data_IF_238290217996
#
_entry.id   IF_238290217996
#
_cell.length_a   1.000
_cell.length_b   1.000
_cell.length_c   1.000
_cell.angle_alpha   90.00
_cell.angle_beta   90.00
_cell.angle_gamma   90.00
#
_symmetry.space_group_name_H-M   'P 1'
#
loop_
_entity.id
_entity.type
_entity.pdbx_description
1 polymer ?
#
# COMPACT_ATOMS: atom_id res chain seq x y z
N UNK A 1 12.08 42.12 -50.33
CA UNK A 1 11.62 40.81 -49.71
C UNK A 1 11.75 40.29 -47.68
N UNK A 2 10.77 40.28 -47.44
CA UNK A 2 10.90 39.82 -45.88
C UNK A 2 11.06 38.35 -45.81
N UNK A 3 11.80 37.66 -45.22
CA UNK A 3 12.04 36.03 -45.16
C UNK A 3 11.05 35.88 -43.15
N UNK A 4 9.71 35.60 -43.31
CA UNK A 4 9.20 35.19 -41.96
C UNK A 4 9.77 34.02 -41.49
N UNK A 5 10.45 34.36 -40.34
CA UNK A 5 10.84 33.46 -39.16
C UNK A 5 9.41 32.41 -38.70
N UNK A 6 8.86 31.54 -39.00
CA UNK A 6 8.14 30.88 -38.15
C UNK A 6 9.31 30.47 -37.38
N UNK A 7 8.82 30.16 -35.94
CA UNK A 7 9.40 29.99 -34.88
C UNK A 7 8.15 28.72 -34.58
N UNK A 8 8.52 27.59 -34.47
CA UNK A 8 7.77 26.17 -34.07
C UNK A 8 7.82 25.84 -32.53
N UNK A 9 7.15 26.77 -32.01
CA UNK A 9 7.33 26.70 -30.49
C UNK A 9 6.79 25.15 -30.13
N UNK A 10 7.31 24.52 -29.48
CA UNK A 10 7.41 22.97 -29.52
C UNK A 10 7.02 22.61 -28.14
N UNK A 11 5.70 23.08 -26.98
CA UNK A 11 4.96 22.73 -26.21
C UNK A 11 5.45 21.20 -25.72
N UNK A 12 6.51 21.40 -24.95
CA UNK A 12 7.13 20.25 -24.19
C UNK A 12 5.56 19.89 -22.86
N UNK A 13 4.49 19.13 -23.10
CA UNK A 13 4.00 18.67 -22.14
C UNK A 13 4.31 17.73 -21.35
N UNK A 14 4.72 17.87 -20.16
CA UNK A 14 5.14 16.96 -19.42
C UNK A 14 4.40 16.53 -18.58
N UNK A 15 3.61 15.43 -19.22
CA UNK A 15 3.00 13.86 -18.62
C UNK A 15 3.37 13.77 -17.33
N UNK A 16 3.08 14.27 -16.38
CA UNK A 16 3.33 13.69 -15.03
C UNK A 16 2.08 12.47 -14.27
N UNK A 17 3.29 11.17 -14.46
CA UNK A 17 2.20 9.79 -14.28
C UNK A 17 2.50 9.52 -12.55
N UNK A 18 1.09 10.21 -12.44
CA UNK A 18 1.01 10.37 -10.98
C UNK A 18 0.81 8.47 -11.06
N UNK A 19 1.57 7.72 -10.29
CA UNK A 19 1.44 5.81 -10.30
C UNK A 19 0.13 6.05 -9.03
N UNK A 20 -0.45 5.41 -9.46
CA UNK A 20 -1.99 4.99 -8.75
C UNK A 20 -1.94 3.93 -7.99
N UNK A 21 -2.36 3.28 -7.05
CA UNK A 21 -2.34 2.32 -6.51
C UNK A 21 -3.81 1.74 -6.21
N UNK A 22 -4.07 1.08 -6.68
CA UNK A 22 -6.22 0.00 -6.53
C UNK A 22 -5.81 -0.88 -6.18
N UNK A 23 -6.29 -1.36 -4.82
CA UNK A 23 -7.12 -2.16 -4.60
C UNK A 23 -8.11 -3.32 -4.67
N UNK A 24 -8.11 -3.98 -6.24
CA UNK A 24 -9.06 -4.03 -6.54
C UNK A 24 -9.74 -5.88 -6.33
N UNK A 25 -10.82 -6.32 -6.37
CA UNK A 25 -11.48 -7.33 -6.59
C UNK A 25 -11.19 -8.58 -7.47
N UNK A 26 -10.48 -8.21 -8.64
CA UNK A 26 -10.40 -9.12 -9.80
C UNK A 26 -8.33 -9.45 -10.05
N UNK A 27 -8.31 -8.93 -9.07
CA UNK A 27 -6.83 -9.44 -8.68
C UNK A 27 -6.19 -9.70 -7.61
N UNK A 28 -5.80 -10.60 -7.21
CA UNK A 28 -4.62 -11.08 -6.18
C UNK A 28 -3.70 -10.82 -5.72
N UNK A 29 -3.74 -10.19 -5.05
CA UNK A 29 -2.53 -9.37 -3.76
C UNK A 29 -1.55 -10.40 -3.27
N UNK A 30 -0.34 -9.83 -3.34
CA UNK A 30 0.65 -10.26 -2.55
C UNK A 30 1.25 -8.97 -1.70
N UNK A 31 1.81 -10.07 -0.12
CA UNK A 31 2.09 -9.00 0.77
C UNK A 31 3.56 -9.15 0.66
N UNK A 32 4.94 -8.05 0.60
CA UNK A 32 5.85 -8.94 0.64
C UNK A 32 6.39 -8.35 1.60
N UNK A 33 6.87 -8.95 2.63
CA UNK A 33 6.97 -8.68 4.57
C UNK A 33 8.27 -9.86 4.59
N UNK A 34 9.01 -9.00 5.48
CA UNK A 34 10.41 -9.98 5.76
C UNK A 34 9.93 -10.57 6.91
N UNK A 35 11.06 -11.88 7.07
CA UNK A 35 10.83 -12.51 8.03
C UNK A 35 11.28 -12.62 9.04
N UNK A 36 11.96 -11.05 9.36
CA UNK A 36 12.20 -10.40 10.50
C UNK A 36 11.40 -9.65 11.22
N UNK A 37 10.86 -9.31 10.28
CA UNK A 37 9.25 -8.58 11.66
C UNK A 37 8.80 -8.89 12.46
N UNK A 38 8.18 -8.54 13.33
CA UNK A 38 7.81 -8.96 14.81
C UNK A 38 6.40 -9.41 14.54
N UNK A 39 6.44 -10.04 15.06
CA UNK A 39 5.26 -11.21 15.46
C UNK A 39 3.27 -10.11 15.62
N UNK A 40 3.41 -8.81 16.46
CA UNK A 40 2.32 -7.64 16.07
C UNK A 40 2.57 -7.58 14.27
N UNK A 41 3.21 -7.34 14.08
CA UNK A 41 3.07 -7.47 11.85
C UNK A 41 2.73 -8.45 11.42
N UNK A 42 3.09 -9.65 11.44
CA UNK A 42 2.78 -11.39 11.58
C UNK A 42 1.17 -11.29 11.54
N UNK A 43 0.95 -11.00 12.66
CA UNK A 43 -0.62 -10.82 13.08
C UNK A 43 -1.29 -9.63 12.37
N UNK A 44 -0.74 -8.73 11.91
CA UNK A 44 -1.53 -7.43 11.46
C UNK A 44 -1.99 -7.98 10.30
N UNK A 45 -0.48 -8.47 9.45
CA UNK A 45 -0.97 -9.23 8.00
C UNK A 45 -1.75 -10.60 7.94
N UNK A 46 -1.96 -11.21 9.35
CA UNK A 46 -2.97 -12.55 8.65
C UNK A 46 -4.35 -11.53 8.77
N UNK A 47 -4.29 -11.26 9.73
CA UNK A 47 -5.73 -10.11 9.82
C UNK A 47 -6.02 -9.71 8.67
N UNK A 48 -5.32 -8.64 8.14
CA UNK A 48 -5.56 -8.13 6.35
C UNK A 48 -5.81 -9.21 5.54
N UNK A 49 -5.06 -10.35 5.38
CA UNK A 49 -5.66 -11.39 4.29
C UNK A 49 -7.17 -11.66 4.72
N UNK A 50 -7.53 -11.95 5.97
CA UNK A 50 -8.87 -12.65 5.84
C UNK A 50 -9.91 -11.63 5.44
N UNK A 51 -9.76 -10.47 6.21
CA UNK A 51 -10.06 -9.01 5.75
C UNK A 51 -10.43 -9.23 3.87
N UNK A 52 -9.33 -9.15 3.39
CA UNK A 52 -9.06 -8.60 1.82
C UNK A 52 -10.16 -10.08 1.52
N UNK A 53 -10.01 -11.29 1.35
CA UNK A 53 -10.75 -12.32 1.24
C UNK A 53 -11.90 -11.88 0.83
N UNK A 54 -12.37 -11.82 2.81
CA UNK A 54 -13.97 -11.58 2.84
C UNK A 54 -14.63 -10.22 1.48
N UNK A 55 -14.26 -9.05 1.75
CA UNK A 55 -14.31 -8.49 0.91
C UNK A 55 -14.40 -8.27 -0.66
N UNK A 56 -13.49 -8.94 -1.00
CA UNK A 56 -12.89 -9.01 -2.28
C UNK A 56 -13.27 -10.49 -2.73
N UNK A 57 -13.42 -11.46 -2.56
CA UNK A 57 -13.48 -12.92 -2.76
C UNK A 57 -12.32 -13.47 -3.48
N UNK A 58 -11.05 -12.69 -3.45
CA UNK A 58 -10.10 -12.80 -3.87
C UNK A 58 -8.98 -13.23 -2.79
N UNK A 59 -7.70 -13.93 -3.75
CA UNK A 59 -6.42 -14.15 -2.85
C UNK A 59 -5.73 -12.82 -2.58
N UNK A 60 -5.03 -13.21 -1.54
CA UNK A 60 -4.05 -12.49 -0.48
C UNK A 60 -3.07 -13.46 -0.15
N UNK A 61 -2.17 -13.41 -0.14
CA UNK A 61 -0.56 -13.90 0.25
C UNK A 61 0.75 -13.55 0.72
N UNK A 62 1.38 -14.16 1.47
CA UNK A 62 3.00 -13.41 1.86
C UNK A 62 3.88 -13.80 1.13
N UNK A 63 4.81 -13.44 1.52
CA UNK A 63 6.27 -13.30 0.56
C UNK A 63 7.21 -12.63 0.88
N UNK A 64 8.19 -13.41 1.21
CA UNK A 64 9.37 -12.91 1.92
C UNK A 64 9.77 -12.02 0.80
N UNK A 65 10.20 -11.67 0.14
CA UNK A 65 10.55 -11.01 -1.27
C UNK A 65 9.38 -10.04 -1.88
N UNK A 66 8.52 -10.63 -2.77
CA UNK A 66 8.33 -10.11 -3.93
C UNK A 66 6.67 -9.71 -3.38
N UNK A 67 5.96 -8.55 -3.95
CA UNK A 67 4.78 -8.15 -4.06
C UNK A 67 4.32 -6.52 -4.29
N UNK A 68 2.67 -6.65 -4.31
CA UNK A 68 2.86 -5.17 -5.33
C UNK A 68 2.23 -4.37 -3.81
N UNK A 69 2.34 -5.09 -2.42
CA UNK A 69 1.96 -4.33 -1.22
C UNK A 69 3.57 -4.36 -0.50
N UNK A 70 4.41 -3.46 -0.24
CA UNK A 70 5.22 -3.73 0.47
C UNK A 70 5.62 -3.47 2.19
N UNK A 71 5.69 -4.26 3.06
CA UNK A 71 5.44 -4.12 4.58
C UNK A 71 6.64 -3.97 5.09
N UNK A 72 7.38 -2.88 5.89
CA UNK A 72 8.27 -2.46 6.05
C UNK A 72 8.41 -2.13 7.59
N UNK A 73 9.31 -2.44 8.46
CA UNK A 73 9.51 -1.33 9.86
C UNK A 73 10.90 -0.90 9.49
N UNK A 74 11.05 0.43 10.12
CA UNK A 74 12.29 1.30 9.52
C UNK A 74 13.08 0.76 10.68
N UNK A 75 14.24 1.07 9.88
CA UNK A 75 15.38 -0.09 10.83
C UNK A 75 15.66 -1.24 11.01
N UNK A 76 14.19 -1.90 11.07
CA UNK A 76 14.63 -3.28 10.80
C UNK A 76 14.47 -3.82 9.61
N UNK A 77 13.55 -3.96 8.65
CA UNK A 77 13.07 -4.84 7.10
C UNK A 77 14.16 -3.98 6.31
N UNK A 78 14.67 -5.04 5.49
CA UNK A 78 15.93 -4.81 4.43
C UNK A 78 14.81 -4.75 3.10
N UNK A 79 13.48 -4.76 3.10
CA UNK A 79 13.32 -4.72 2.01
C UNK A 79 13.12 -3.00 1.75
N UNK A 80 12.98 -2.25 2.97
CA UNK A 80 12.73 -1.00 3.11
C UNK A 80 13.94 -0.21 2.31
N UNK A 81 15.19 -0.95 2.30
CA UNK A 81 16.40 -0.24 1.63
C UNK A 81 16.80 -0.78 0.10
N UNK A 82 15.67 -1.50 -0.08
CA UNK A 82 15.42 -1.90 -1.81
C UNK A 82 14.43 -1.04 -2.75
N UNK A 83 13.89 -0.36 -1.91
CA UNK A 83 13.04 0.43 -2.44
C UNK A 83 13.29 2.08 -2.14
N UNK A 84 13.41 3.31 -3.11
CA UNK A 84 13.44 4.31 -3.03
C UNK A 84 12.40 5.26 -2.20
N UNK A 85 12.26 5.12 -0.67
CA UNK A 85 11.16 5.64 -0.50
C UNK A 85 11.84 6.91 0.21
N UNK A 86 10.68 7.81 0.62
CA UNK A 86 11.03 8.31 1.63
C UNK A 86 10.64 8.43 2.86
N UNK A 87 11.11 8.28 3.88
CA UNK A 87 10.37 7.44 5.33
C UNK A 87 10.95 8.94 6.39
N UNK A 88 11.70 9.65 6.11
CA UNK A 88 11.71 10.59 6.88
C UNK A 88 10.86 11.41 7.74
N UNK A 89 9.70 11.45 7.36
CA UNK A 89 8.11 11.78 7.70
C UNK A 89 8.38 10.34 9.06
N UNK A 90 8.52 9.20 8.85
CA UNK A 90 8.54 8.48 10.39
C UNK A 90 9.54 8.99 11.57
N UNK A 91 10.96 9.90 10.97
CA UNK A 91 12.44 9.93 12.02
C UNK A 91 11.59 10.67 13.49
N UNK A 92 11.96 9.52 14.07
CA UNK A 92 11.84 10.21 15.81
C UNK A 92 10.52 9.81 16.60
N UNK A 93 9.45 9.43 15.48
CA UNK A 93 7.99 8.79 15.88
C UNK A 93 7.84 7.71 16.10
N UNK A 94 6.71 7.46 17.43
CA UNK A 94 6.69 6.13 17.92
C UNK A 94 5.03 6.14 17.41
N UNK A 95 4.74 4.92 16.82
CA UNK A 95 3.53 4.04 16.50
C UNK A 95 3.06 4.71 15.45
N UNK A 96 4.00 5.49 14.41
CA UNK A 96 3.03 6.17 13.73
C UNK A 96 3.84 5.48 11.82
N UNK A 97 3.14 5.74 11.02
CA UNK A 97 3.16 5.00 10.04
C UNK A 97 2.88 5.73 8.66
N UNK A 98 2.92 5.56 7.56
CA UNK A 98 3.12 5.66 6.03
C UNK A 98 2.50 4.81 4.91
N UNK A 99 1.91 5.18 4.19
CA UNK A 99 0.91 4.87 3.15
C UNK A 99 1.57 5.36 1.87
N UNK A 100 2.63 4.74 1.18
CA UNK A 100 3.30 5.57 -0.22
C UNK A 100 2.93 4.81 -1.47
N UNK A 101 2.72 5.14 -2.39
CA UNK A 101 2.71 5.01 -3.62
C UNK A 101 3.98 5.07 -4.28
N UNK A 102 4.74 3.80 -4.63
CA UNK A 102 6.23 4.11 -5.16
C UNK A 102 5.87 4.11 -6.67
N UNK A 103 7.11 4.69 -7.46
CA UNK A 103 6.92 5.00 -8.86
C UNK A 103 7.09 4.02 -9.43
N UNK A 104 6.71 2.31 -9.16
CA UNK A 104 6.87 0.86 -9.91
C UNK A 104 5.46 0.75 -9.75
N UNK A 105 4.42 1.84 -9.38
CA UNK A 105 3.20 1.41 -9.22
C UNK A 105 2.75 0.47 -7.84
N UNK A 106 3.50 0.21 -6.58
CA UNK A 106 3.76 -0.99 -5.57
C UNK A 106 2.79 0.02 -4.73
N UNK A 107 2.02 -0.40 -3.17
CA UNK A 107 2.03 0.35 -2.14
C UNK A 107 3.17 -0.03 -1.12
N UNK A 108 3.81 1.04 -0.56
CA UNK A 108 4.31 0.81 1.02
C UNK A 108 3.31 1.06 1.72
N UNK A 109 3.85 0.15 2.59
CA UNK A 109 3.55 0.39 3.96
C UNK A 109 4.82 -0.01 5.01
N UNK A 110 5.25 1.72 5.51
CA UNK A 110 6.42 1.62 6.36
C UNK A 110 5.77 2.36 8.13
N UNK A 111 6.39 1.26 9.05
CA UNK A 111 6.42 1.99 10.21
C UNK A 111 7.10 2.56 10.88
N UNK A 112 7.53 3.59 11.75
CA UNK A 112 8.40 3.70 12.77
C UNK A 112 8.81 3.10 13.51
N UNK A 113 7.83 2.00 14.22
CA UNK A 113 7.98 1.03 15.11
C UNK A 113 7.20 -0.24 14.44
N UNK A 114 7.65 -1.47 14.57
CA UNK A 114 6.70 -2.83 14.55
C UNK A 114 5.33 -2.59 15.18
N UNK A 115 4.67 -1.55 16.10
CA UNK A 115 3.25 -1.31 16.08
C UNK A 115 3.03 -0.22 15.45
N UNK A 116 3.50 0.99 14.87
CA UNK A 116 3.23 1.12 13.59
C UNK A 116 3.41 0.59 12.74
N UNK A 117 4.10 -0.37 11.86
CA UNK A 117 3.64 -0.96 11.21
C UNK A 117 2.45 -1.86 10.88
N UNK A 118 1.95 -2.73 12.08
CA UNK A 118 0.71 -3.28 11.93
C UNK A 118 -0.29 -1.86 11.89
N UNK A 119 -0.42 -0.77 12.64
CA UNK A 119 -1.58 0.17 12.75
C UNK A 119 -1.48 0.57 11.25
N UNK A 120 -0.73 0.69 10.15
CA UNK A 120 -0.48 0.89 8.93
C UNK A 120 -1.13 -0.25 7.77
N UNK A 121 -0.85 -1.55 8.13
CA UNK A 121 -1.67 -2.41 7.65
C UNK A 121 -3.14 -2.47 8.21
N UNK A 122 -3.61 -2.63 9.47
CA UNK A 122 -4.61 -2.39 9.85
C UNK A 122 -5.44 -1.22 9.28
N UNK A 123 -5.23 0.12 8.87
CA UNK A 123 -5.56 0.96 7.97
C UNK A 123 -6.08 0.51 6.51
N UNK A 124 -5.17 -0.50 5.81
CA UNK A 124 -5.96 -0.88 4.86
C UNK A 124 -7.15 -1.77 4.80
N UNK A 125 -6.97 -2.67 6.03
CA UNK A 125 -8.04 -2.85 6.26
C UNK A 125 -9.86 -1.82 6.31
N UNK A 126 -9.18 -0.71 6.84
CA UNK A 126 -10.22 -0.26 6.89
C UNK A 126 -10.36 0.79 5.60
N UNK A 127 -9.67 0.90 4.77
CA UNK A 127 -9.38 1.50 3.43
C UNK A 127 -10.90 0.47 2.50
N UNK A 128 -10.61 -1.04 2.96
CA UNK A 128 -11.51 -1.69 2.00
C UNK A 128 -12.72 -1.72 2.19
N UNK A 129 -12.67 -0.85 3.43
CA UNK A 129 -14.45 -0.92 4.18
C UNK A 129 -14.52 -1.67 5.51
N UNK A 130 -13.46 -2.32 6.11
CA UNK A 130 -13.75 -3.43 7.18
C UNK A 130 -13.86 -2.22 8.28
N UNK A 131 -14.95 -2.44 9.31
CA UNK A 131 -15.69 -1.22 10.01
C UNK A 131 -14.43 -2.06 11.48
N UNK A 132 -13.97 -1.39 12.27
CA UNK A 132 -13.25 -1.46 13.39
C UNK A 132 -14.09 -2.39 14.54
N UNK A 133 -15.56 -1.86 14.40
CA UNK A 133 -16.74 -2.53 14.76
C UNK A 133 -16.98 -3.97 14.51
N UNK A 134 -16.46 -4.77 13.53
CA UNK A 134 -16.22 -5.53 13.21
C UNK A 134 -16.05 -6.96 14.56
N UNK A 135 -14.89 -6.18 15.00
CA UNK A 135 -14.46 -7.30 16.40
C UNK A 135 -14.97 -6.66 17.68
N UNK A 136 -16.07 -6.10 17.75
CA UNK A 136 -16.90 -5.63 19.07
C UNK A 136 -18.26 -5.91 18.94
N UNK A 137 -18.45 -5.63 17.97
CA UNK A 137 -19.89 -5.83 17.24
C UNK A 137 -20.57 -6.98 16.01
N UNK A 138 -19.98 -7.68 15.77
CA UNK A 138 -20.30 -8.68 15.02
C UNK A 138 -20.45 -8.09 13.88
N UNK A 139 -20.29 -7.44 13.45
CA UNK A 139 -20.79 -6.53 11.73
C UNK A 139 -19.83 -7.01 10.79
N UNK A 140 -20.41 -7.98 9.94
CA UNK A 140 -19.79 -8.66 9.11
C UNK A 140 -19.50 -7.41 7.97
N UNK A 141 -18.33 -7.62 7.46
CA UNK A 141 -17.93 -6.96 6.17
C UNK A 141 -19.04 -6.61 5.40
N UNK A 142 -19.41 -5.91 4.26
CA UNK A 142 -20.38 -5.55 3.21
C UNK A 142 -19.77 -6.14 1.93
N UNK A 143 -19.91 -7.35 1.25
CA UNK A 143 -18.97 -7.88 -0.03
C UNK A 143 -18.80 -6.93 -1.27
N UNK A 144 -17.91 -5.95 -1.57
CA UNK A 144 -17.90 -5.33 -3.06
C UNK A 144 -18.17 -6.48 -4.20
N UNK A 145 -19.16 -6.84 -4.47
CA UNK A 145 -19.77 -6.90 -5.57
C UNK A 145 -19.62 -5.95 -6.82
N UNK A 146 -19.05 -6.51 -8.32
CA UNK A 146 -19.10 -5.66 -9.15
C UNK A 146 -19.99 -5.17 -9.51
N UNK A 147 -20.25 -4.00 -9.52
CA UNK A 147 -21.39 -3.38 -10.06
C UNK A 147 -21.37 -3.11 -11.37
N UNK A 148 -21.21 -3.73 -12.33
CA UNK A 148 -20.97 -3.71 -13.68
C UNK A 148 -21.56 -2.48 -14.27
N UNK A 149 -21.36 -1.50 -14.77
CA UNK A 149 -21.70 -0.49 -16.26
C UNK A 149 -20.63 -0.01 -16.42
#
# INVERSE_FOLDING_TARGET
>A
MKKGFIGLVFLLVTQICCAQFSLRSDQPIKLACDNVEEKVVQTALKLFIRDYQSVFSASAAVDARQGNIIVATVGKSPLLKAVSADVSALAGKKQAFLLQVLPDGKLLVAGSDPHGTAYGIMELSRLIGVSPWEWWADVTPETMTKTGD
#
